data_IF_744118074357
#
_entry.id   IF_744118074357
#
_cell.length_a   1.000
_cell.length_b   1.000
_cell.length_c   1.000
_cell.angle_alpha   90.00
_cell.angle_beta   90.00
_cell.angle_gamma   90.00
#
_symmetry.space_group_name_H-M   'P 1'
#
loop_
_entity.id
_entity.type
_entity.pdbx_description
1 polymer ?
#
# COMPACT_ATOMS: atom_id res chain seq x y z
N UNK A 1 -6.31 3.75 18.78
CA UNK A 1 -5.00 4.21 18.54
C UNK A 1 -4.59 5.21 18.03
N UNK A 2 -3.28 6.30 18.11
CA UNK A 2 -3.19 7.16 17.09
C UNK A 2 -1.21 6.77 16.40
N UNK A 3 -1.13 7.28 15.73
CA UNK A 3 -0.13 8.03 15.25
C UNK A 3 1.04 8.52 15.11
N UNK A 4 2.13 8.65 15.19
CA UNK A 4 3.20 9.00 15.74
C UNK A 4 3.92 9.98 14.57
N UNK A 5 3.89 11.31 15.16
CA UNK A 5 4.10 12.15 14.53
C UNK A 5 5.22 12.23 13.48
N UNK A 6 5.92 11.59 13.85
CA UNK A 6 7.11 11.47 13.16
C UNK A 6 6.85 10.67 11.70
N UNK A 7 5.91 9.38 11.78
CA UNK A 7 5.09 8.91 10.50
C UNK A 7 4.00 9.85 9.81
N UNK A 8 3.33 10.52 10.62
CA UNK A 8 2.41 11.47 9.41
C UNK A 8 3.67 12.50 9.01
N UNK A 9 4.59 13.11 9.13
CA UNK A 9 5.45 13.62 8.62
C UNK A 9 6.00 13.17 7.61
N UNK A 10 6.33 11.79 8.13
CA UNK A 10 6.77 10.95 6.51
C UNK A 10 5.73 10.58 5.53
N UNK A 11 4.57 10.55 5.68
CA UNK A 11 3.38 10.03 5.08
C UNK A 11 2.84 11.11 4.17
N UNK A 12 2.57 12.31 4.52
CA UNK A 12 2.59 13.25 3.74
C UNK A 12 3.75 13.36 3.04
N UNK A 13 5.34 13.70 3.22
CA UNK A 13 6.47 13.59 1.76
C UNK A 13 5.92 12.32 0.84
N UNK A 14 5.41 10.95 1.36
CA UNK A 14 5.14 9.40 0.56
C UNK A 14 4.00 10.34 -0.32
N UNK A 15 3.21 11.03 -0.24
CA UNK A 15 1.81 10.78 -1.07
C UNK A 15 1.90 12.46 -2.32
N UNK A 16 3.13 12.92 -1.33
CA UNK A 16 3.24 14.36 -1.76
C UNK A 16 4.47 13.78 -3.32
N UNK A 17 5.29 12.78 -3.47
CA UNK A 17 6.20 12.17 -4.36
C UNK A 17 5.85 11.74 -5.06
N UNK A 18 4.36 10.29 -4.51
CA UNK A 18 3.92 9.15 -5.13
C UNK A 18 3.02 9.31 -5.63
N UNK A 19 2.03 9.84 -4.76
CA UNK A 19 0.36 10.12 -5.26
C UNK A 19 0.30 8.90 -4.02
N UNK A 20 -1.57 8.65 -4.05
CA UNK A 20 -2.19 7.95 -3.63
C UNK A 20 -2.15 6.78 -4.74
N UNK A 21 -2.57 7.00 -6.23
CA UNK A 21 -2.25 5.93 -6.31
C UNK A 21 -1.76 6.21 -7.86
N UNK A 22 -1.24 5.95 -8.79
CA UNK A 22 -0.79 5.81 -10.12
C UNK A 22 -1.51 6.23 -11.29
N UNK A 23 -3.45 5.39 -10.96
CA UNK A 23 -3.61 5.36 -12.27
C UNK A 23 -4.71 7.37 -11.73
N UNK A 24 -4.29 7.99 -10.93
CA UNK A 24 -4.95 9.39 -10.92
C UNK A 24 -4.48 10.18 -10.98
N UNK A 25 -4.34 11.87 -11.37
CA UNK A 25 -3.97 12.83 -11.21
C UNK A 25 -3.53 12.84 -9.83
N UNK A 26 -2.16 13.52 -9.36
CA UNK A 26 -1.78 13.72 -7.63
C UNK A 26 -2.91 14.92 -7.53
N UNK A 27 -3.73 14.57 -6.18
CA UNK A 27 -4.74 15.96 -5.48
C UNK A 27 -3.74 16.85 -5.32
N UNK A 28 -4.47 17.91 -5.85
CA UNK A 28 -3.82 19.21 -5.48
C UNK A 28 -3.78 19.31 -4.04
N UNK A 29 -4.84 19.13 -3.15
CA UNK A 29 -5.39 18.93 -1.75
C UNK A 29 -4.07 18.86 -1.08
N UNK A 30 -3.01 17.88 -1.37
CA UNK A 30 -1.92 17.61 -0.72
C UNK A 30 -0.74 19.04 -0.59
N UNK A 31 -0.42 19.72 -1.95
CA UNK A 31 -0.53 20.80 -1.57
C UNK A 31 -0.50 21.80 -0.79
N UNK A 32 -2.52 21.62 -0.18
CA UNK A 32 -2.75 22.74 0.64
C UNK A 32 -2.42 22.42 1.99
N UNK A 33 -2.55 20.77 2.41
CA UNK A 33 -2.56 20.54 3.24
C UNK A 33 -0.94 20.44 4.03
N UNK A 34 0.08 20.48 3.03
CA UNK A 34 1.54 20.59 3.03
C UNK A 34 1.50 22.25 3.45
N UNK A 35 0.81 23.36 2.83
CA UNK A 35 1.14 24.36 3.25
C UNK A 35 0.57 24.95 4.68
N UNK A 36 -0.55 24.02 5.21
CA UNK A 36 -2.02 24.23 6.53
C UNK A 36 -0.19 23.40 7.60
N UNK A 37 -0.01 22.84 7.02
CA UNK A 37 1.18 21.60 7.90
C UNK A 37 0.95 21.81 9.97
N UNK A 38 1.51 22.67 9.64
CA UNK A 38 1.30 23.34 11.32
C UNK A 38 0.15 23.01 11.82
N UNK A 39 -0.79 23.54 11.00
CA UNK A 39 -2.09 23.62 12.06
C UNK A 39 -2.78 22.22 12.00
N UNK A 40 -2.59 21.47 11.14
CA UNK A 40 -3.31 20.21 10.60
C UNK A 40 -2.22 18.73 11.27
N UNK A 41 -1.26 18.84 11.45
CA UNK A 41 -0.54 17.48 12.62
C UNK A 41 -0.84 17.50 13.37
N UNK A 42 -1.22 18.44 14.49
CA UNK A 42 -2.36 18.11 15.82
C UNK A 42 -3.17 17.47 15.99
N UNK A 43 -4.28 18.00 14.89
CA UNK A 43 -5.43 17.15 14.50
C UNK A 43 -5.23 15.86 14.02
N UNK A 44 -4.27 15.68 12.92
CA UNK A 44 -3.97 14.46 12.55
C UNK A 44 -3.54 13.19 14.08
N UNK A 45 -2.57 13.93 14.90
CA UNK A 45 -2.07 13.41 15.75
C UNK A 45 -3.52 12.86 16.61
N UNK A 46 -4.26 13.49 16.60
CA UNK A 46 -5.39 13.51 17.34
C UNK A 46 -6.81 12.44 16.69
N UNK A 47 -6.50 11.93 15.98
CA UNK A 47 -7.24 10.79 15.53
C UNK A 47 -7.00 9.71 16.41
N UNK A 48 -8.22 9.03 16.53
CA UNK A 48 -7.87 7.72 16.82
C UNK A 48 -8.69 6.94 16.09
N UNK A 49 -7.59 5.93 15.16
CA UNK A 49 -7.68 5.24 14.21
C UNK A 49 -8.91 4.35 14.49
N UNK A 50 -9.44 3.78 15.65
CA UNK A 50 -10.12 2.58 16.29
C UNK A 50 -11.51 3.32 15.75
N UNK A 51 -11.82 4.40 16.00
CA UNK A 51 -12.93 4.93 16.11
C UNK A 51 -13.21 6.12 14.57
N UNK A 52 -11.97 6.21 13.92
CA UNK A 52 -12.52 7.53 12.76
C UNK A 52 -12.81 6.38 11.25
N UNK A 53 -13.83 7.33 11.03
CA UNK A 53 -14.38 7.46 9.72
C UNK A 53 -13.86 7.82 8.89
N UNK A 54 -13.87 7.00 7.88
CA UNK A 54 -13.15 7.36 6.82
C UNK A 54 -14.00 8.51 5.87
N UNK A 55 -13.29 9.59 5.05
CA UNK A 55 -14.09 10.42 4.44
C UNK A 55 -14.29 9.75 2.76
N UNK A 56 -15.31 10.95 2.06
CA UNK A 56 -15.33 10.15 0.84
C UNK A 56 -14.48 10.08 -0.02
N UNK A 57 -14.41 8.98 -0.96
CA UNK A 57 -13.97 8.32 -1.74
C UNK A 57 -13.89 8.26 -2.86
N UNK A 58 -13.41 8.25 -3.97
CA UNK A 58 -14.37 8.25 -5.33
C UNK A 58 -13.38 6.76 -5.71
N UNK A 59 -14.69 6.11 -7.00
CA UNK A 59 -14.48 5.02 -7.40
C UNK A 59 -14.68 5.29 -9.22
N UNK A 60 -13.66 4.99 -10.06
CA UNK A 60 -13.83 4.29 -11.55
C UNK A 60 -13.41 3.83 -11.87
N UNK A 61 -14.09 3.47 -13.28
CA UNK A 61 -13.78 2.11 -14.16
C UNK A 61 -12.12 2.68 -15.06
N UNK A 62 -11.41 2.59 -15.20
CA UNK A 62 -10.15 2.69 -15.60
C UNK A 62 -9.59 1.71 -16.65
N UNK A 63 -9.79 2.17 -18.01
CA UNK A 63 -8.91 1.35 -18.56
C UNK A 63 -8.12 0.58 -18.49
N UNK A 64 -7.62 -0.80 -18.44
CA UNK A 64 -6.38 -1.75 -18.26
C UNK A 64 -5.97 -1.96 -19.61
N UNK A 65 -6.77 -2.31 -20.46
CA UNK A 65 -6.76 -3.10 -22.01
C UNK A 65 -7.57 -2.74 -22.35
N UNK A 66 -7.49 -2.88 -24.14
CA UNK A 66 -8.79 -2.45 -25.27
C UNK A 66 -9.46 -3.34 -24.85
N UNK A 67 -10.50 -4.03 -23.79
CA UNK A 67 -11.21 -4.85 -23.70
C UNK A 67 -11.47 -4.55 -21.84
N UNK A 68 -10.58 -4.59 -21.31
CA UNK A 68 -10.72 -4.83 -19.75
C UNK A 68 -10.54 -3.68 -19.26
N UNK A 69 -11.38 -3.30 -17.68
CA UNK A 69 -11.72 -2.33 -17.08
C UNK A 69 -11.44 -2.68 -15.65
N UNK A 70 -10.72 -2.00 -14.64
CA UNK A 70 -10.56 -1.89 -13.02
C UNK A 70 -11.15 -1.10 -12.52
N UNK A 71 -11.15 -1.43 -11.34
CA UNK A 71 -12.25 -0.49 -10.67
C UNK A 71 -11.62 0.38 -9.58
N UNK A 72 -10.44 1.64 -10.17
CA UNK A 72 -9.79 2.56 -9.32
C UNK A 72 -10.63 3.16 -8.07
N UNK A 73 -9.50 2.80 -6.75
CA UNK A 73 -10.43 3.86 -5.74
C UNK A 73 -9.33 4.99 -5.43
N UNK A 74 -9.82 6.38 -5.50
CA UNK A 74 -8.67 7.53 -5.02
C UNK A 74 -9.48 7.76 -3.71
N UNK A 75 -8.29 7.34 -2.29
CA UNK A 75 -8.82 8.23 -1.17
C UNK A 75 -8.90 9.50 -0.70
N UNK A 76 -9.97 9.78 0.21
CA UNK A 76 -9.86 10.98 0.94
C UNK A 76 -8.22 11.40 1.43
N UNK A 77 -7.87 12.68 0.66
CA UNK A 77 -6.40 13.02 0.87
C UNK A 77 -5.76 12.76 1.87
N UNK A 78 -6.60 13.33 3.33
CA UNK A 78 -6.31 13.12 5.07
C UNK A 78 -6.41 11.25 5.42
N UNK A 79 -6.95 10.62 4.78
CA UNK A 79 -6.87 8.96 4.44
C UNK A 79 -5.76 8.29 4.04
N UNK A 80 -5.47 9.11 3.10
CA UNK A 80 -4.14 8.21 2.14
C UNK A 80 -3.17 9.13 3.03
N UNK A 81 -2.84 10.04 3.95
CA UNK A 81 -1.70 10.32 4.48
C UNK A 81 -2.07 9.34 6.02
N UNK A 82 -2.80 8.68 6.55
CA UNK A 82 -3.23 7.98 7.70
C UNK A 82 -3.05 6.62 6.73
N UNK A 83 -3.41 6.06 6.34
CA UNK A 83 -3.17 4.85 5.89
C UNK A 83 -1.55 5.07 5.26
N UNK A 84 -1.15 5.66 4.62
CA UNK A 84 0.72 5.37 4.47
C UNK A 84 1.43 5.59 5.64
N UNK A 85 0.82 6.35 7.02
CA UNK A 85 1.55 6.48 7.95
C UNK A 85 1.44 4.95 9.12
N UNK A 86 -0.08 4.28 8.66
CA UNK A 86 -0.18 3.28 9.36
C UNK A 86 0.87 1.91 8.96
N UNK A 87 0.78 1.71 7.40
CA UNK A 87 1.72 1.41 6.64
C UNK A 87 3.22 1.27 6.97
N UNK A 88 3.61 2.41 7.05
CA UNK A 88 5.08 2.60 7.64
C UNK A 88 5.41 2.32 8.79
N UNK A 89 4.41 2.38 9.84
CA UNK A 89 4.48 2.06 11.42
C UNK A 89 4.70 0.46 11.42
N UNK A 90 4.25 -0.58 10.62
CA UNK A 90 4.37 -2.05 10.29
C UNK A 90 5.44 -2.84 9.21
N UNK A 91 5.56 -1.09 8.36
CA UNK A 91 6.23 -1.47 7.83
C UNK A 91 7.55 -2.91 7.35
N UNK A 92 8.28 -2.70 8.62
CA UNK A 92 9.79 -3.18 9.05
C UNK A 92 9.23 -4.31 9.47
N UNK A 93 8.23 -4.75 10.46
CA UNK A 93 7.81 -6.12 10.92
C UNK A 93 7.07 -6.81 9.67
N UNK A 94 6.61 -6.07 9.24
CA UNK A 94 6.24 -6.90 7.26
C UNK A 94 7.48 -7.50 6.29
N UNK A 95 8.16 -6.47 6.01
CA UNK A 95 9.53 -7.08 5.56
C UNK A 95 10.40 -7.93 6.17
N UNK A 96 10.79 -7.87 7.43
CA UNK A 96 11.58 -9.15 8.18
C UNK A 96 11.06 -10.54 8.31
N UNK A 97 9.37 -10.79 8.11
CA UNK A 97 8.83 -11.70 7.98
C UNK A 97 8.66 -12.39 6.47
N UNK A 98 9.30 -11.44 5.19
CA UNK A 98 9.21 -12.07 4.08
C UNK A 98 10.08 -13.07 3.78
N UNK A 99 10.01 -13.39 2.76
CA UNK A 99 11.43 -14.64 2.19
C UNK A 99 12.64 -13.43 1.39
N UNK A 100 13.71 -14.22 2.11
CA UNK A 100 14.79 -13.00 2.04
C UNK A 100 15.04 -12.51 0.55
N UNK A 101 15.50 -11.07 0.00
CA UNK A 101 15.98 -10.75 -0.82
C UNK A 101 17.11 -11.80 -1.67
N UNK A 102 17.94 -12.33 -1.09
CA UNK A 102 19.25 -13.18 -1.48
C UNK A 102 18.42 -14.21 -1.95
N UNK A 103 17.45 -15.29 -1.83
CA UNK A 103 17.18 -16.19 -2.65
C UNK A 103 16.07 -15.93 -3.78
N UNK A 104 16.21 -14.57 -4.29
CA UNK A 104 15.44 -13.90 -5.27
C UNK A 104 14.27 -14.53 -5.81
N UNK A 105 13.01 -15.02 -5.08
CA UNK A 105 12.05 -15.87 -5.69
C UNK A 105 10.79 -14.94 -5.35
N UNK A 106 11.09 -13.91 -4.42
CA UNK A 106 9.65 -13.08 -4.39
C UNK A 106 10.59 -11.62 -4.75
N UNK A 107 10.05 -10.73 -6.13
CA UNK A 107 11.11 -9.88 -6.19
C UNK A 107 9.76 -8.40 -6.43
N UNK A 108 8.43 -9.06 -5.55
CA UNK A 108 7.72 -7.75 -6.03
C UNK A 108 8.27 -6.68 -4.87
N UNK A 109 7.80 -5.47 -4.68
CA UNK A 109 8.30 -4.17 -3.87
C UNK A 109 8.72 -4.79 -2.71
N UNK A 110 10.19 -4.52 -2.21
CA UNK A 110 10.31 -4.06 -1.15
C UNK A 110 10.79 -3.40 -0.32
N UNK A 111 9.98 -2.88 1.03
CA UNK A 111 10.38 -2.07 2.00
C UNK A 111 11.79 -1.67 1.74
N UNK A 112 11.97 -0.19 1.68
CA UNK A 112 12.97 0.74 2.29
C UNK A 112 12.75 1.98 2.45
N UNK A 113 12.94 2.65 3.98
CA UNK A 113 12.34 3.29 4.48
C UNK A 113 14.03 4.63 4.65
N UNK A 114 14.87 4.56 3.73
CA UNK A 114 16.42 5.24 4.11
C UNK A 114 16.20 6.35 3.50
N UNK A 115 14.45 6.66 2.87
CA UNK A 115 14.71 8.06 2.22
C UNK A 115 13.35 8.45 2.69
N UNK A 116 13.28 10.31 2.90
CA UNK A 116 12.00 10.69 3.23
C UNK A 116 11.21 10.70 1.58
N UNK A 117 10.10 10.25 2.68
CA UNK A 117 8.45 9.45 2.17
C UNK A 117 8.90 8.16 1.58
N UNK A 118 10.09 7.52 1.23
CA UNK A 118 10.79 6.35 0.39
C UNK A 118 10.26 5.01 1.19
N UNK A 119 9.19 4.60 0.30
CA UNK A 119 8.62 2.87 1.02
C UNK A 119 9.39 2.23 0.79
N UNK A 120 9.31 2.25 -0.75
CA UNK A 120 9.60 1.04 -1.69
C UNK A 120 11.30 0.83 -2.05
N UNK A 121 11.97 -0.07 -1.92
CA UNK A 121 13.51 -0.01 -2.70
C UNK A 121 13.29 0.03 -3.98
N UNK A 122 14.27 0.81 -4.00
CA UNK A 122 14.07 1.49 -5.63
C UNK A 122 14.64 0.40 -6.61
N UNK A 123 15.94 -0.56 -6.23
CA UNK A 123 16.10 -1.59 -6.78
C UNK A 123 15.92 -2.66 -6.91
N UNK A 124 14.39 -3.32 -6.54
CA UNK A 124 13.25 -3.92 -6.36
C UNK A 124 12.51 -3.95 -6.73
N UNK A 125 11.92 -3.64 -8.30
CA UNK A 125 11.37 -2.89 -8.88
C UNK A 125 10.85 -4.27 -10.25
N UNK A 126 10.06 -4.16 -11.11
CA UNK A 126 9.63 -4.49 -12.48
C UNK A 126 10.70 -4.84 -13.36
N UNK A 127 11.62 -4.06 -13.48
CA UNK A 127 13.04 -4.35 -14.13
C UNK A 127 13.85 -5.61 -13.73
N UNK A 128 13.64 -5.38 -12.19
CA UNK A 128 14.24 -6.42 -11.90
C UNK A 128 14.05 -7.88 -11.73
N UNK A 129 12.88 -7.74 -11.79
CA UNK A 129 11.73 -8.84 -12.19
C UNK A 129 12.03 -9.60 -13.44
N UNK A 130 11.62 -8.48 -14.29
CA UNK A 130 12.16 -8.84 -15.74
C UNK A 130 13.60 -9.31 -16.25
N UNK A 131 14.94 -9.02 -15.31
CA UNK A 131 16.30 -9.69 -15.66
C UNK A 131 16.41 -10.57 -14.71
N UNK A 132 15.63 -10.57 -13.51
CA UNK A 132 15.89 -12.03 -12.85
C UNK A 132 15.20 -13.20 -13.65
N UNK A 133 14.13 -13.27 -14.03
CA UNK A 133 13.08 -14.00 -14.93
C UNK A 133 14.09 -14.00 -16.14
N UNK A 134 14.46 -13.20 -17.15
CA UNK A 134 15.65 -13.56 -18.37
C UNK A 134 16.63 -14.34 -17.55
N UNK A 135 17.24 -14.25 -16.74
CA UNK A 135 18.27 -15.29 -16.25
C UNK A 135 18.02 -16.61 -16.34
N UNK A 136 16.85 -16.30 -15.18
CA UNK A 136 16.74 -17.84 -15.25
C UNK A 136 16.05 -18.27 -16.30
N UNK A 137 15.25 -18.07 -17.84
CA UNK A 137 14.87 -18.54 -18.98
C UNK A 137 16.58 -18.34 -19.84
N UNK A 138 17.57 -18.36 -19.29
CA UNK A 138 18.77 -18.72 -19.95
C UNK A 138 19.25 -19.51 -19.74
N UNK A 139 19.21 -20.50 -18.26
CA UNK A 139 19.69 -21.59 -17.44
C UNK A 139 19.30 -22.87 -18.78
N UNK A 140 20.46 -23.61 -18.72
CA UNK A 140 20.32 -24.90 -18.95
C UNK A 140 19.41 -25.94 -18.92
N UNK A 141 18.91 -26.03 -18.21
CA UNK A 141 18.03 -26.50 -16.77
C UNK A 141 16.96 -25.95 -17.69
N UNK A 142 16.60 -24.87 -18.37
CA UNK A 142 15.28 -24.32 -18.07
C UNK A 142 14.41 -24.78 -19.48
N UNK A 143 13.99 -25.82 -19.25
CA UNK A 143 13.04 -26.78 -20.62
C UNK A 143 11.57 -26.00 -20.71
N UNK A 144 11.02 -25.35 -20.01
CA UNK A 144 9.90 -24.72 -19.72
C UNK A 144 9.50 -23.83 -19.10
N UNK A 145 8.57 -22.54 -19.58
CA UNK A 145 8.12 -21.56 -18.47
C UNK A 145 6.86 -21.52 -18.77
N UNK A 146 6.36 -21.68 -17.30
CA UNK A 146 4.64 -21.44 -17.23
C UNK A 146 4.60 -19.75 -16.38
N UNK A 147 4.17 -18.92 -17.06
CA UNK A 147 3.43 -17.44 -16.72
C UNK A 147 1.48 -18.27 -16.16
N UNK A 148 1.79 -17.21 -14.85
CA UNK A 148 0.26 -17.40 -14.20
C UNK A 148 0.43 -16.02 -13.75
N UNK A 149 -0.98 -15.69 -13.61
CA UNK A 149 -1.93 -15.00 -12.88
C UNK A 149 -2.87 -14.94 -12.17
N UNK A 150 -3.01 -14.20 -11.19
CA UNK A 150 -4.43 -13.89 -9.88
C UNK A 150 -5.22 -12.92 -11.06
N UNK A 151 -6.12 -13.44 -11.32
CA UNK A 151 -7.56 -12.54 -11.99
C UNK A 151 -8.03 -11.82 -10.76
N UNK A 152 -8.47 -10.51 -10.98
CA UNK A 152 -8.68 -9.62 -10.04
C UNK A 152 -8.36 -9.81 -8.27
N UNK A 153 -6.90 -9.83 -8.30
CA UNK A 153 -6.68 -9.95 -6.96
C UNK A 153 -6.82 -9.68 -6.26
N UNK A 154 -6.93 -7.76 -5.59
CA UNK A 154 -7.19 -6.90 -4.89
C UNK A 154 -8.41 -7.14 -4.77
N UNK A 155 -9.76 -7.61 -5.47
CA UNK A 155 -11.06 -7.08 -5.05
C UNK A 155 -11.64 -8.88 -4.77
N UNK A 156 -10.47 -9.70 -4.70
CA UNK A 156 -10.94 -11.21 -4.44
C UNK A 156 -10.04 -11.33 -3.37
N UNK A 157 -9.28 -10.69 -2.40
CA UNK A 157 -8.00 -10.68 -1.23
C UNK A 157 -9.40 -11.05 0.05
N UNK A 158 -9.64 -12.22 0.47
CA UNK A 158 -10.29 -12.27 2.13
C UNK A 158 -10.01 -11.60 2.97
N UNK A 159 -10.45 -10.94 3.54
CA UNK A 159 -10.31 -9.87 5.16
C UNK A 159 -9.66 -11.15 6.30
N UNK A 160 -10.27 -12.13 6.44
CA UNK A 160 -9.77 -12.82 7.84
C UNK A 160 -8.23 -13.75 7.29
N UNK A 161 -8.32 -13.87 5.95
CA UNK A 161 -6.61 -14.79 6.11
C UNK A 161 -5.36 -13.38 5.88
N UNK A 162 -6.00 -11.95 5.38
CA UNK A 162 -4.86 -11.04 5.36
C UNK A 162 -4.53 -10.34 6.81
N UNK A 163 -5.90 -10.70 7.60
CA UNK A 163 -5.44 -10.14 9.16
C UNK A 163 -4.72 -11.11 9.77
N UNK A 164 -4.69 -12.21 9.64
CA UNK A 164 -4.22 -13.67 10.14
C UNK A 164 -2.88 -13.29 9.44
N UNK A 165 -2.22 -13.25 8.63
CA UNK A 165 -1.01 -12.97 7.81
C UNK A 165 -0.62 -11.59 8.53
N UNK A 166 -1.03 -10.45 8.50
CA UNK A 166 -0.41 -9.47 9.51
C UNK A 166 -0.35 -9.78 10.93
N UNK A 167 -1.32 -10.28 11.67
CA UNK A 167 -0.99 -10.86 13.12
C UNK A 167 0.39 -11.84 13.36
N UNK A 168 0.81 -12.78 12.77
CA UNK A 168 1.53 -13.61 12.38
C UNK A 168 2.84 -12.57 12.25
N UNK A 169 2.69 -11.45 11.32
CA UNK A 169 4.41 -10.64 10.80
C UNK A 169 4.44 -9.52 11.85
N UNK A 170 3.59 -9.22 12.70
CA UNK A 170 3.88 -8.07 13.33
C UNK A 170 2.99 -7.97 15.00
N UNK A 171 3.49 -7.89 16.15
CA UNK A 171 3.01 -7.82 17.71
C UNK A 171 2.28 -6.52 17.75
N UNK A 172 1.92 -5.27 17.04
CA UNK A 172 1.46 -4.63 17.04
C UNK A 172 -0.57 -4.74 16.33
N UNK A 173 -0.61 -5.27 17.76
CA UNK A 173 -2.17 -5.60 17.23
C UNK A 173 -3.15 -4.34 17.23
N UNK A 174 -3.45 -3.24 17.79
CA UNK A 174 -4.04 -2.27 17.42
C UNK A 174 -3.30 -1.63 15.99
N UNK A 175 -2.28 -1.63 15.33
CA UNK A 175 -1.82 -1.63 14.23
C UNK A 175 -2.79 -2.24 12.76
N UNK A 176 -2.96 -3.65 13.42
CA UNK A 176 -3.90 -4.54 12.29
C UNK A 176 -5.27 -4.31 12.59
N UNK A 177 -5.72 -3.91 13.75
CA UNK A 177 -6.84 -3.87 13.88
C UNK A 177 -6.97 -2.24 12.54
N UNK A 178 -6.46 -1.64 12.81
CA UNK A 178 -6.72 0.01 12.19
C UNK A 178 -6.44 -0.20 10.85
N UNK A 179 -5.67 -1.13 10.58
CA UNK A 179 -5.56 -2.07 8.70
C UNK A 179 -6.60 -2.12 8.33
N UNK A 180 -7.48 -3.08 9.12
CA UNK A 180 -8.31 -4.03 9.00
C UNK A 180 -9.71 -2.79 8.61
N UNK A 181 -9.80 -2.11 9.50
CA UNK A 181 -11.15 -1.46 10.04
C UNK A 181 -11.05 -0.25 8.75
N UNK A 182 -9.83 0.43 7.94
CA UNK A 182 -9.62 1.22 6.76
C UNK A 182 -10.58 0.58 5.56
N UNK A 183 -9.84 -0.68 4.97
CA UNK A 183 -10.20 -0.86 3.94
C UNK A 183 -11.68 -1.39 3.94
N UNK A 184 -11.98 -2.08 5.01
CA UNK A 184 -13.67 -2.25 5.44
C UNK A 184 -14.02 -1.17 5.38
N UNK A 185 -13.75 -0.08 5.83
CA UNK A 185 -14.68 0.81 5.31
C UNK A 185 -15.01 1.43 3.84
N UNK A 186 -13.64 1.35 3.37
CA UNK A 186 -13.42 1.66 2.11
C UNK A 186 -14.70 1.00 0.70
N UNK A 187 -14.57 -0.90 1.19
CA UNK A 187 -15.05 -1.89 0.62
C UNK A 187 -16.69 -1.97 1.10
N UNK A 188 -17.44 -1.17 2.14
CA UNK A 188 -18.99 -1.00 2.22
C UNK A 188 -18.60 -2.46 3.27
N UNK A 189 -18.12 -2.85 4.14
CA UNK A 189 -17.18 -3.90 4.90
C UNK A 189 -18.10 -4.91 4.73
N UNK A 190 -17.77 -5.17 2.75
CA UNK A 190 -17.67 -6.43 2.55
C UNK A 190 -16.09 -7.01 3.03
N UNK A 191 -16.89 -8.87 3.51
CA UNK A 191 -15.55 -9.53 3.72
C UNK A 191 -14.37 -10.11 3.40
N UNK A 192 -13.99 -9.01 2.07
CA UNK A 192 -13.38 -9.80 0.82
C UNK A 192 -13.16 -8.16 0.21
N UNK A 193 -12.04 -7.75 -0.78
CA UNK A 193 -11.64 -7.27 -1.12
C UNK A 193 -10.56 -5.64 -0.60
N UNK A 194 -9.80 -5.55 -1.00
CA UNK A 194 -8.74 -4.02 -0.78
C UNK A 194 -8.76 -3.20 -1.98
N UNK A 195 -9.16 -2.05 -1.98
CA UNK A 195 -9.47 -0.57 -2.86
C UNK A 195 -8.08 -1.09 -3.58
N UNK A 196 -8.52 -0.68 -4.88
CA UNK A 196 -7.27 -0.81 -6.04
C UNK A 196 -6.32 0.75 -5.90
N UNK A 197 -5.34 0.67 -6.01
CA UNK A 197 -5.11 2.23 -6.42
C UNK A 197 -4.18 3.18 -5.29
N UNK A 198 -4.65 3.16 -3.85
CA UNK A 198 -3.89 3.56 -2.68
C UNK A 198 -2.23 2.42 -2.26
N UNK A 199 -1.29 3.31 -2.58
CA UNK A 199 -0.35 2.75 -2.63
C UNK A 199 0.28 1.82 -1.61
#
# INVERSE_FOLDING_TARGET
>A
MHLKKASLKWALAHVERFGDTDIFPLPFEFAAIRAEWSSILPELEAIDLETHQVGDFRRALTPKSRYGFRLATQLHPIDSILLAALVYEVAKDLESNRIPKRERRVISHRVNRDGPGQLYDPEWNFECFKDILRAKCDEPSAEWVVVTDIADFYTRLYHHPLENALRLATEKSEHVDALMNLPGQWNFRAPYGVPVGPA
#
